data_IF_486921886635
#
_entry.id   IF_486921886635
#
_cell.length_a   1.000
_cell.length_b   1.000
_cell.length_c   1.000
_cell.angle_alpha   90.00
_cell.angle_beta   90.00
_cell.angle_gamma   90.00
#
_symmetry.space_group_name_H-M   'P 1'
#
loop_
_entity.id
_entity.type
_entity.pdbx_description
1 polymer ?
#
# COMPACT_ATOMS: atom_id res chain seq x y z
N UNK A 1 -8.20 -17.58 -23.00
CA UNK A 1 -7.82 -16.83 -21.65
C UNK A 1 -7.37 -16.05 -21.53
N UNK A 2 -8.73 -15.03 -21.17
CA UNK A 2 -8.57 -13.55 -21.02
C UNK A 2 -6.93 -13.25 -19.72
N UNK A 3 -6.39 -12.42 -20.09
CA UNK A 3 -5.46 -12.00 -19.30
C UNK A 3 -5.85 -10.69 -18.73
N UNK A 4 -6.55 -10.03 -18.88
CA UNK A 4 -7.12 -8.91 -18.68
C UNK A 4 -6.55 -8.19 -17.60
N UNK A 5 -6.08 -7.28 -16.92
CA UNK A 5 -5.58 -6.47 -15.62
C UNK A 5 -6.70 -6.00 -15.12
N UNK A 6 -7.22 -7.12 -14.09
CA UNK A 6 -8.24 -6.26 -12.84
C UNK A 6 -7.53 -5.27 -11.98
N UNK A 7 -8.20 -4.05 -12.40
CA UNK A 7 -7.35 -2.91 -11.23
C UNK A 7 -7.66 -2.92 -9.97
N UNK A 8 -7.13 -2.45 -9.18
CA UNK A 8 -7.60 -2.31 -7.55
C UNK A 8 -8.31 -0.71 -7.73
N UNK A 9 -9.17 -0.17 -6.78
CA UNK A 9 -9.57 1.43 -6.87
C UNK A 9 -8.85 1.75 -5.40
N UNK A 10 -8.75 3.06 -5.17
CA UNK A 10 -8.51 3.71 -4.27
C UNK A 10 -9.99 3.81 -3.24
N UNK A 11 -10.29 3.60 -2.50
CA UNK A 11 -11.59 3.79 -1.66
C UNK A 11 -11.64 5.20 -0.59
N UNK A 12 -10.58 5.51 -0.76
CA UNK A 12 -10.40 6.76 0.22
C UNK A 12 -9.08 7.41 0.21
N UNK A 13 -8.68 8.26 0.64
CA UNK A 13 -7.18 9.10 0.69
C UNK A 13 -7.30 10.34 1.54
N UNK A 14 -6.62 10.07 2.66
CA UNK A 14 -6.56 11.67 3.79
C UNK A 14 -4.52 11.91 4.01
N UNK A 15 -5.20 13.57 4.09
CA UNK A 15 -3.37 13.93 4.47
C UNK A 15 -3.98 14.31 5.99
N UNK A 16 -3.12 14.04 7.28
CA UNK A 16 -3.24 14.43 8.77
C UNK A 16 -2.03 15.51 8.05
N UNK A 17 -1.69 17.27 8.09
CA UNK A 17 -0.65 17.49 8.27
C UNK A 17 0.26 17.81 9.28
N UNK A 18 -0.57 17.26 10.72
CA UNK A 18 0.45 17.69 12.25
C UNK A 18 -0.66 16.97 13.13
N UNK A 19 -0.14 15.67 12.86
CA UNK A 19 -0.53 14.34 14.01
C UNK A 19 -0.63 14.87 15.20
N UNK A 20 -1.32 14.66 15.86
CA UNK A 20 -1.60 15.11 17.54
C UNK A 20 -0.45 13.70 18.38
N UNK A 21 0.15 14.39 19.58
CA UNK A 21 1.18 13.47 20.03
C UNK A 21 0.68 12.47 19.99
N UNK A 22 -0.62 12.70 21.07
CA UNK A 22 -1.25 11.23 21.46
C UNK A 22 -1.82 10.18 20.32
N UNK A 23 -1.83 10.55 18.98
CA UNK A 23 -2.34 9.69 17.56
C UNK A 23 -1.04 9.30 17.47
N UNK A 24 0.15 10.05 17.11
CA UNK A 24 1.50 9.11 17.32
C UNK A 24 2.30 8.13 17.89
N UNK A 25 1.34 8.02 19.33
CA UNK A 25 1.80 6.96 20.40
C UNK A 25 1.08 6.00 19.76
N UNK A 26 0.26 5.62 19.15
CA UNK A 26 -0.46 4.14 18.29
C UNK A 26 0.90 4.06 17.83
N UNK A 27 1.58 4.21 16.88
CA UNK A 27 2.35 3.87 16.29
C UNK A 27 3.59 3.46 16.67
N UNK A 28 4.19 2.31 16.37
CA UNK A 28 5.62 1.92 16.32
C UNK A 28 6.77 2.57 15.49
N UNK A 29 7.70 2.43 15.39
CA UNK A 29 8.89 3.49 14.93
C UNK A 29 8.77 3.34 13.99
N UNK A 30 7.96 4.77 14.19
CA UNK A 30 8.37 5.82 13.51
C UNK A 30 8.98 7.29 13.79
N UNK A 31 9.81 8.13 13.02
CA UNK A 31 10.70 8.78 13.46
C UNK A 31 10.09 10.18 13.81
N UNK A 32 10.56 10.57 15.02
CA UNK A 32 10.27 11.72 16.14
C UNK A 32 9.39 12.79 15.21
N UNK A 33 10.62 13.49 14.50
CA UNK A 33 10.20 14.46 13.51
C UNK A 33 9.17 14.04 12.70
N UNK A 34 8.52 12.98 12.32
CA UNK A 34 7.73 12.32 11.46
C UNK A 34 6.23 13.08 12.08
N UNK A 35 5.62 14.02 11.73
CA UNK A 35 4.66 13.97 12.23
C UNK A 35 2.88 14.14 11.46
N UNK A 36 3.44 14.20 9.99
CA UNK A 36 2.48 14.37 8.89
C UNK A 36 2.23 12.82 8.82
N UNK A 37 0.99 12.71 8.19
CA UNK A 37 0.33 11.50 7.66
C UNK A 37 -0.39 11.11 7.06
N UNK A 38 -0.75 10.34 6.35
CA UNK A 38 -0.97 9.77 4.73
C UNK A 38 -1.84 8.52 4.74
N UNK A 39 -3.50 8.54 5.36
CA UNK A 39 -3.94 7.58 5.45
C UNK A 39 -4.87 7.31 3.29
N UNK A 40 -4.56 5.81 3.04
CA UNK A 40 -5.17 5.33 1.98
C UNK A 40 -5.75 3.91 2.36
N UNK A 41 -7.06 3.51 1.77
CA UNK A 41 -7.90 2.51 1.85
C UNK A 41 -8.05 2.02 0.37
N UNK A 42 -8.08 1.17 -0.13
CA UNK A 42 -8.16 0.36 -0.95
C UNK A 42 -8.91 -0.87 -1.59
N UNK A 43 -9.05 -1.60 -2.40
CA UNK A 43 -10.33 -2.47 -2.64
C UNK A 43 -9.29 -4.33 -2.58
N UNK A 44 -8.01 -3.60 -2.08
CA UNK A 44 -7.28 -5.23 -2.70
C UNK A 44 -6.00 -4.99 -2.29
N UNK A 45 -5.35 -5.50 -0.86
CA UNK A 45 -4.58 -5.31 0.13
C UNK A 45 -2.84 -5.73 -0.50
N UNK A 46 -2.87 -6.82 -1.43
CA UNK A 46 -1.66 -7.33 -2.17
C UNK A 46 -0.93 -5.95 -2.71
N UNK A 47 -1.78 -5.57 -4.16
CA UNK A 47 -1.75 -4.10 -4.83
C UNK A 47 -1.19 -3.25 -3.74
N UNK A 48 -1.98 -3.02 -2.54
CA UNK A 48 -1.56 -1.83 -1.71
C UNK A 48 -0.45 -2.10 -1.00
N UNK A 49 -0.04 -3.10 -0.45
CA UNK A 49 1.33 -3.22 -0.12
C UNK A 49 2.33 -2.60 -0.83
N UNK A 50 1.92 -3.58 -2.33
CA UNK A 50 2.96 -3.30 -3.42
C UNK A 50 3.03 -1.47 -3.60
N UNK A 51 1.89 -1.08 -3.28
CA UNK A 51 2.01 0.57 -3.12
C UNK A 51 1.99 1.14 -2.58
N UNK A 52 2.61 0.77 -1.01
CA UNK A 52 3.42 1.83 0.03
C UNK A 52 4.58 1.66 0.21
N UNK A 53 5.42 0.26 -0.29
CA UNK A 53 6.75 0.38 -0.98
C UNK A 53 7.19 1.21 -2.36
N UNK A 54 6.53 1.34 -2.70
CA UNK A 54 6.64 2.23 -3.70
C UNK A 54 6.59 3.62 -3.40
N UNK A 55 5.99 4.17 -2.53
CA UNK A 55 5.57 5.20 -1.77
C UNK A 55 7.24 5.63 -1.32
N UNK A 56 7.59 4.61 -0.05
CA UNK A 56 9.19 5.02 0.80
C UNK A 56 10.13 5.09 -0.24
N UNK A 57 9.87 4.79 -1.82
CA UNK A 57 11.13 5.18 -2.89
C UNK A 57 10.83 6.43 -3.26
N UNK A 58 9.76 6.72 -3.40
CA UNK A 58 9.76 8.26 -4.14
C UNK A 58 9.19 9.37 -3.38
N UNK A 59 9.30 9.13 -1.85
CA UNK A 59 9.23 10.24 -1.24
C UNK A 59 9.89 9.82 0.82
N UNK A 60 10.04 10.70 1.07
CA UNK A 60 10.69 10.67 2.76
C UNK A 60 9.50 10.40 3.43
N UNK A 61 9.36 9.26 3.07
CA UNK A 61 7.73 8.46 4.29
C UNK A 61 8.82 6.85 5.12
N UNK A 62 7.85 6.27 5.91
CA UNK A 62 7.68 5.38 6.19
C UNK A 62 6.58 4.24 6.53
N UNK A 63 6.46 3.39 6.28
CA UNK A 63 4.70 2.96 6.43
C UNK A 63 4.78 2.88 7.65
N UNK A 64 3.87 3.78 8.40
CA UNK A 64 3.70 3.59 10.24
C UNK A 64 2.45 2.02 10.27
N UNK A 65 1.77 1.93 9.45
CA UNK A 65 0.36 1.03 9.63
C UNK A 65 0.19 0.48 8.36
N UNK A 66 -0.12 -0.97 7.80
CA UNK A 66 -0.66 -1.32 7.25
C UNK A 66 -1.27 -2.40 7.40
N UNK A 67 -3.01 -3.16 7.15
CA UNK A 67 -3.77 -3.82 7.81
C UNK A 67 -4.59 -4.29 6.94
N UNK A 68 -4.92 -5.44 6.42
CA UNK A 68 -5.96 -6.13 5.83
C UNK A 68 -6.78 -6.39 6.94
N UNK A 69 -8.35 -5.97 6.03
CA UNK A 69 -9.80 -6.28 6.81
C UNK A 69 -10.23 -7.53 6.53
N UNK A 70 -9.74 -9.07 6.51
CA UNK A 70 -10.36 -9.94 6.57
C UNK A 70 -11.06 -10.20 7.22
N UNK A 71 -12.16 -11.00 7.09
CA UNK A 71 -13.18 -11.75 8.02
C UNK A 71 -13.98 -10.85 9.43
N UNK A 72 -14.84 -10.63 8.61
CA UNK A 72 -15.93 -10.24 10.01
C UNK A 72 -16.67 -9.70 9.62
N UNK A 73 -16.62 -8.95 8.93
CA UNK A 73 -17.49 -7.85 7.74
C UNK A 73 -17.94 -8.01 6.61
N UNK A 74 -19.50 -8.08 6.15
CA UNK A 74 -19.79 -8.80 4.80
C UNK A 74 -18.74 -8.05 4.33
N UNK A 75 -18.40 -6.68 3.76
CA UNK A 75 -17.60 -5.81 2.84
C UNK A 75 -16.11 -6.04 2.89
N UNK A 76 -15.39 -6.63 3.87
CA UNK A 76 -14.14 -6.64 4.05
C UNK A 76 -13.50 -7.61 3.04
N UNK A 77 -13.98 -8.55 2.56
CA UNK A 77 -13.36 -9.58 1.09
C UNK A 77 -13.85 -8.76 -0.11
N UNK A 78 -13.36 -8.50 -0.93
CA UNK A 78 -13.35 -7.97 -2.32
C UNK A 78 -12.85 -9.36 -3.43
N UNK A 79 -13.50 -9.09 -4.71
CA UNK A 79 -12.68 -9.82 -5.35
C UNK A 79 -11.61 -9.69 -5.95
N UNK A 80 -10.51 -8.60 -5.45
CA UNK A 80 -8.98 -8.81 -5.30
C UNK A 80 -8.58 -8.95 -4.16
N UNK A 81 -8.74 -9.81 -3.25
CA UNK A 81 -8.86 -10.52 -1.90
C UNK A 81 -9.46 -9.56 -0.91
N UNK A 82 -8.92 -8.58 -0.38
CA UNK A 82 -9.82 -7.89 0.83
C UNK A 82 -9.20 -6.10 1.04
N UNK A 83 -9.90 -5.45 1.49
CA UNK A 83 -9.87 -4.18 1.90
C UNK A 83 -8.75 -3.64 2.91
N UNK A 84 -8.19 -2.96 2.76
CA UNK A 84 -7.07 -2.24 3.61
C UNK A 84 -7.04 -1.15 4.10
N UNK A 85 -6.16 -0.69 5.01
CA UNK A 85 -5.78 0.29 5.65
C UNK A 85 -4.27 0.35 5.15
N UNK A 86 -3.23 1.86 4.96
CA UNK A 86 -2.26 1.91 4.88
C UNK A 86 -2.00 3.05 5.14
N UNK A 87 -1.30 3.63 6.32
CA UNK A 87 -0.69 4.73 6.76
C UNK A 87 0.85 5.00 6.63
N UNK A 88 0.97 6.42 5.99
CA UNK A 88 2.43 6.57 5.61
C UNK A 88 2.86 7.92 6.53
N UNK A 89 3.91 7.69 7.39
CA UNK A 89 3.93 8.87 8.01
C UNK A 89 5.09 9.51 7.25
N UNK A 90 5.72 11.14 8.00
CA UNK A 90 6.89 11.78 6.71
C UNK A 90 7.31 12.71 7.92
N UNK A 91 7.56 13.74 7.41
CA UNK A 91 8.29 14.92 8.27
C UNK A 91 7.71 16.11 8.20
N UNK A 92 7.13 16.01 6.67
CA UNK A 92 6.18 17.43 6.20
C UNK A 92 4.53 17.06 5.67
N UNK A 93 3.92 17.37 5.43
CA UNK A 93 2.80 17.28 4.28
C UNK A 93 3.01 17.57 3.19
N UNK A 94 4.29 17.60 2.60
CA UNK A 94 4.35 17.69 1.13
C UNK A 94 5.06 16.39 0.70
N UNK A 95 5.77 15.70 1.96
CA UNK A 95 6.80 14.40 1.53
C UNK A 95 5.35 13.37 1.89
N UNK A 96 4.58 13.57 2.69
CA UNK A 96 3.09 12.40 2.89
C UNK A 96 2.33 12.49 1.64
N UNK A 97 2.44 13.52 1.09
CA UNK A 97 1.31 14.30 -0.09
C UNK A 97 2.14 13.25 -1.04
N UNK A 98 3.61 13.58 -1.55
CA UNK A 98 4.47 12.66 -2.49
C UNK A 98 4.04 11.28 -2.37
N UNK A 99 4.22 10.44 -1.27
CA UNK A 99 4.26 9.55 -0.91
C UNK A 99 2.75 8.50 -0.92
N UNK A 100 1.93 9.30 -0.72
CA UNK A 100 0.35 9.19 -1.39
C UNK A 100 -0.01 8.86 -2.56
N UNK A 101 0.76 10.28 -3.45
CA UNK A 101 0.17 10.26 -5.22
C UNK A 101 0.86 9.07 -5.54
N UNK A 102 2.26 8.84 -5.24
CA UNK A 102 2.57 6.94 -5.78
C UNK A 102 2.05 6.26 -5.73
N UNK A 103 1.59 6.44 -3.99
CA UNK A 103 0.81 4.92 -3.90
C UNK A 103 -0.28 5.01 -4.88
N UNK A 104 -1.23 6.33 -5.01
CA UNK A 104 -2.59 6.19 -5.60
C UNK A 104 -2.21 5.64 -7.07
N UNK A 105 -1.07 6.23 -7.78
CA UNK A 105 -0.51 5.82 -8.92
C UNK A 105 -0.56 4.29 -9.50
N UNK A 106 0.78 4.08 -8.34
CA UNK A 106 0.49 2.44 -8.55
C UNK A 106 -0.26 1.67 -8.42
N UNK A 107 -1.25 1.89 -7.26
CA UNK A 107 -2.89 1.41 -7.28
C UNK A 107 -3.43 1.41 -8.08
N UNK A 108 -3.84 2.20 -9.08
CA UNK A 108 -4.85 2.66 -10.43
C UNK A 108 -4.06 2.36 -11.60
N UNK A 109 -2.52 2.30 -11.58
CA UNK A 109 -2.36 2.42 -12.96
C UNK A 109 -0.96 1.33 -12.30
N UNK A 110 -0.07 0.95 -12.18
CA UNK A 110 1.34 0.19 -11.71
C UNK A 110 0.92 -1.46 -11.57
N UNK A 111 -0.43 -1.40 -10.87
CA UNK A 111 0.01 -3.16 -10.06
C UNK A 111 -1.68 -3.62 -10.46
N UNK A 112 -2.05 -4.69 -10.72
CA UNK A 112 -2.92 -5.47 -11.40
C UNK A 112 -2.95 -7.01 -10.60
N UNK A 113 -4.42 -7.15 -10.67
CA UNK A 113 -4.34 -8.68 -10.57
C UNK A 113 -4.76 -9.20 -12.11
N UNK A 114 -5.09 -10.23 -12.21
CA UNK A 114 -5.04 -10.61 -13.76
C UNK A 114 -5.86 -12.00 -13.97
N UNK A 115 -6.99 -11.73 -14.72
CA UNK A 115 -7.43 -12.92 -14.73
C UNK A 115 -7.07 -14.27 -15.15
N UNK A 116 -7.51 -15.45 -15.02
CA UNK A 116 -7.20 -16.58 -15.09
C UNK A 116 -8.36 -17.42 -15.77
N UNK A 117 -9.37 -17.14 -16.48
CA UNK A 117 -10.56 -17.21 -16.55
C UNK A 117 -11.51 -16.47 -17.71
N UNK A 118 -12.70 -16.41 -18.16
CA UNK A 118 -13.43 -15.52 -18.98
C UNK A 118 -14.24 -15.07 -18.25
N UNK A 119 -15.15 -15.11 -16.91
CA UNK A 119 -15.74 -14.94 -15.78
C UNK A 119 -15.34 -13.80 -15.36
N UNK A 120 -13.72 -13.82 -14.84
CA UNK A 120 -12.99 -13.33 -14.05
C UNK A 120 -12.93 -13.53 -12.31
N UNK A 121 -13.69 -15.16 -12.20
CA UNK A 121 -13.93 -15.42 -10.90
C UNK A 121 -12.66 -16.41 -10.24
N UNK A 122 -11.78 -16.20 -11.27
CA UNK A 122 -10.06 -16.80 -10.46
C UNK A 122 -9.31 -15.92 -11.20
N UNK A 123 -8.25 -15.24 -10.21
CA UNK A 123 -7.24 -13.92 -10.59
C UNK A 123 -6.25 -14.30 -9.83
N UNK A 124 -5.55 -13.77 -9.96
CA UNK A 124 -3.85 -14.04 -9.80
C UNK A 124 -3.39 -12.78 -10.05
N UNK A 125 -2.40 -12.63 -8.19
CA UNK A 125 -1.40 -11.60 -8.40
C UNK A 125 -0.47 -12.17 -8.76
N UNK A 126 1.03 -11.13 -9.64
CA UNK A 126 1.96 -11.49 -10.36
C UNK A 126 3.02 -10.35 -10.36
N UNK A 127 3.21 -9.70 -9.22
CA UNK A 127 4.02 -8.18 -9.82
C UNK A 127 5.26 -8.68 -9.20
N UNK A 128 6.55 -8.28 -9.94
CA UNK A 128 7.74 -7.92 -10.34
C UNK A 128 8.06 -6.67 -9.76
N UNK A 129 9.18 -6.72 -8.52
CA UNK A 129 9.83 -5.28 -8.00
C UNK A 129 10.95 -5.58 -7.83
N UNK A 130 11.36 -4.43 -9.38
CA UNK A 130 13.34 -4.27 -9.40
C UNK A 130 13.86 -4.28 -8.01
N UNK A 131 13.58 -3.50 -7.52
CA UNK A 131 14.38 -2.37 -6.40
C UNK A 131 12.90 -2.87 -5.43
N UNK A 132 13.21 -2.96 -3.82
CA UNK A 132 12.14 -2.94 -2.85
C UNK A 132 12.42 -1.61 -2.05
N UNK A 133 11.31 -1.18 -1.89
CA UNK A 133 12.19 0.21 -0.63
C UNK A 133 11.64 -0.78 0.40
N UNK A 134 11.87 0.56 1.83
CA UNK A 134 12.02 -0.05 3.27
C UNK A 134 11.05 -0.85 3.39
N UNK A 135 9.37 -0.95 3.26
CA UNK A 135 8.51 -1.41 3.57
C UNK A 135 8.60 -2.71 3.39
N UNK A 136 8.57 -3.55 2.07
CA UNK A 136 8.49 -4.60 1.59
C UNK A 136 9.77 -5.71 2.08
N UNK A 137 10.85 -4.81 1.39
CA UNK A 137 12.32 -5.06 1.92
C UNK A 137 12.69 -6.18 3.64
N UNK A 138 11.75 -5.24 4.24
CA UNK A 138 11.57 -5.68 6.07
C UNK A 138 11.11 -6.61 6.02
N UNK A 139 9.39 -6.60 5.26
CA UNK A 139 8.89 -7.71 5.53
C UNK A 139 8.78 -9.16 4.79
N UNK A 140 9.81 -8.78 3.90
CA UNK A 140 10.77 -10.36 3.13
C UNK A 140 12.10 -10.55 4.08
N UNK A 141 12.63 -9.79 4.74
CA UNK A 141 13.64 -9.93 5.39
C UNK A 141 14.87 -10.12 4.26
N UNK A 142 14.78 -9.19 3.24
CA UNK A 142 15.65 -8.86 2.19
C UNK A 142 16.38 -7.41 2.75
N UNK A 143 17.48 -7.14 1.91
CA UNK A 143 18.30 -6.04 1.99
C UNK A 143 17.35 -4.84 0.81
N UNK A 144 17.19 -4.00 1.61
CA UNK A 144 16.28 -3.00 0.48
C UNK A 144 17.30 -2.44 -0.74
N UNK A 145 16.56 -2.44 -1.93
CA UNK A 145 17.01 -2.28 -3.06
C UNK A 145 17.21 -3.70 -3.80
N UNK A 146 17.01 -4.79 -3.17
CA UNK A 146 17.25 -5.87 -3.46
C UNK A 146 15.65 -6.30 -4.76
N UNK A 147 15.65 -7.22 -5.85
CA UNK A 147 14.39 -7.48 -6.21
C UNK A 147 13.68 -8.48 -5.59
N UNK A 148 12.41 -8.43 -5.87
CA UNK A 148 11.70 -9.20 -5.54
C UNK A 148 10.34 -9.50 -6.20
N UNK A 149 9.98 -11.23 -6.36
CA UNK A 149 8.44 -11.05 -6.63
C UNK A 149 7.91 -11.68 -5.85
N UNK A 150 6.39 -10.64 -5.80
CA UNK A 150 5.39 -10.83 -5.28
C UNK A 150 4.18 -11.68 -6.63
N UNK A 151 4.49 -12.78 -5.37
CA UNK A 151 3.49 -14.02 -5.67
C UNK A 151 1.89 -14.41 -5.28
#
# INVERSE_FOLDING_TARGET
MKRDPLKASVLAAKIIPNASPEMLKDFDNIPENYKSLALITADSDDVTYTALDEATKKADVVVAYAKSFYGGAANANTKLAGEIIGILAGPNPAEVKSGLDAAIDMIENGAYFVSANDDDSICYYAHCISRTGSYLSEGAGIPEGEALAYL
#
